data_IF_702269697055
#
_entry.id   IF_702269697055
#
_cell.length_a   1.000
_cell.length_b   1.000
_cell.length_c   1.000
_cell.angle_alpha   90.00
_cell.angle_beta   90.00
_cell.angle_gamma   90.00
#
_symmetry.space_group_name_H-M   'P 1'
#
loop_
_entity.id
_entity.type
_entity.pdbx_description
1 polymer ?
#
# COMPACT_ATOMS: atom_id res chain seq x y z
N UNK A 1 -9.37 -3.11 -19.70
CA UNK A 1 -8.52 -2.51 -18.59
C UNK A 1 -9.35 -1.32 -18.32
N UNK A 2 -9.70 -0.56 -19.91
CA UNK A 2 -9.98 0.84 -19.43
C UNK A 2 -11.51 0.75 -18.85
N UNK A 3 -12.60 0.07 -19.49
CA UNK A 3 -13.84 0.03 -18.65
C UNK A 3 -13.99 -0.10 -17.13
N UNK A 4 -13.11 -1.32 -16.80
CA UNK A 4 -12.76 -1.30 -15.33
C UNK A 4 -12.47 -0.14 -14.16
N UNK A 5 -11.82 0.20 -14.69
CA UNK A 5 -11.00 1.64 -13.81
C UNK A 5 -12.19 2.74 -14.09
N UNK A 6 -12.66 2.26 -15.40
CA UNK A 6 -14.19 3.38 -15.01
C UNK A 6 -15.21 3.24 -14.60
N UNK A 7 -15.45 2.06 -14.68
CA UNK A 7 -16.64 1.70 -13.46
C UNK A 7 -16.38 2.60 -11.78
N UNK A 8 -15.18 2.33 -11.32
CA UNK A 8 -14.83 2.82 -10.35
C UNK A 8 -15.68 4.41 -9.99
N UNK A 9 -15.59 4.93 -11.01
CA UNK A 9 -16.08 6.08 -11.12
C UNK A 9 -17.35 6.60 -11.02
N UNK A 10 -18.53 5.34 -11.22
CA UNK A 10 -19.63 4.96 -11.50
C UNK A 10 -20.47 3.94 -10.00
N UNK A 11 -19.28 3.84 -9.26
CA UNK A 11 -19.94 3.44 -7.78
C UNK A 11 -19.82 4.00 -6.76
N UNK A 12 -21.08 3.84 -5.68
CA UNK A 12 -21.08 4.77 -4.78
C UNK A 12 -20.15 3.97 -3.74
N UNK A 13 -19.88 4.52 -2.16
CA UNK A 13 -18.90 4.31 -1.46
C UNK A 13 -18.63 2.69 -1.47
N UNK A 14 -19.29 1.66 -1.80
CA UNK A 14 -19.57 0.43 -1.13
C UNK A 14 -19.20 -0.30 -2.64
N UNK A 15 -19.01 0.26 -3.65
CA UNK A 15 -18.26 -0.46 -4.90
C UNK A 15 -19.71 -0.99 -5.42
N UNK A 16 -21.13 -0.39 -5.81
CA UNK A 16 -22.17 -0.35 -6.23
C UNK A 16 -22.42 0.25 -7.58
N UNK A 17 -22.85 -0.41 -8.42
CA UNK A 17 -23.34 1.04 -9.32
C UNK A 17 -24.53 0.18 -10.28
N UNK A 18 -25.30 1.18 -10.58
CA UNK A 18 -27.01 0.60 -11.35
C UNK A 18 -26.04 -0.16 -12.92
N UNK A 19 -26.51 -1.38 -13.39
CA UNK A 19 -26.18 -2.28 -14.51
C UNK A 19 -27.14 -2.16 -15.56
N UNK A 20 -26.84 -0.65 -15.89
CA UNK A 20 -26.91 0.36 -17.44
C UNK A 20 -25.89 -0.04 -18.22
N UNK A 21 -25.64 -0.91 -19.24
CA UNK A 21 -24.59 -0.74 -19.77
C UNK A 21 -24.96 0.28 -21.54
N UNK A 22 -25.11 0.82 -21.66
CA UNK A 22 -25.73 2.15 -22.85
C UNK A 22 -25.27 3.75 -21.97
N UNK A 23 -25.41 3.36 -20.71
CA UNK A 23 -25.63 5.00 -19.95
C UNK A 23 -24.15 4.97 -19.40
N UNK A 24 -23.52 4.03 -19.03
CA UNK A 24 -22.01 3.56 -18.89
C UNK A 24 -21.30 3.95 -19.63
N UNK A 25 -21.30 3.58 -20.90
CA UNK A 25 -20.50 3.63 -22.32
C UNK A 25 -20.69 5.13 -22.44
N UNK A 26 -21.69 6.01 -22.30
CA UNK A 26 -21.75 7.15 -22.53
C UNK A 26 -21.24 7.75 -21.57
N UNK A 27 -21.25 7.66 -20.03
CA UNK A 27 -20.34 8.50 -19.25
C UNK A 27 -19.05 8.07 -18.77
N UNK A 28 -18.52 6.70 -19.53
CA UNK A 28 -16.97 5.89 -19.15
C UNK A 28 -16.21 6.23 -20.34
N UNK A 29 -16.35 6.03 -21.94
CA UNK A 29 -15.86 5.87 -22.93
C UNK A 29 -16.63 6.62 -23.85
N UNK A 30 -17.56 7.43 -24.02
CA UNK A 30 -18.71 8.02 -25.32
C UNK A 30 -18.21 7.91 -26.50
N UNK A 31 -17.02 7.81 -26.51
CA UNK A 31 -16.48 8.19 -28.20
C UNK A 31 -15.60 6.66 -28.70
N UNK A 32 -15.62 6.05 -27.80
CA UNK A 32 -15.21 5.01 -28.40
C UNK A 32 -16.31 4.01 -28.99
N UNK A 33 -15.82 3.10 -29.78
CA UNK A 33 -16.75 2.10 -30.53
C UNK A 33 -16.27 0.62 -29.70
N UNK A 34 -16.99 0.38 -29.51
CA UNK A 34 -17.29 -0.87 -28.29
C UNK A 34 -18.72 -1.38 -28.22
N UNK A 35 -18.97 -2.99 -28.05
CA UNK A 35 -20.10 -3.33 -26.81
C UNK A 35 -19.60 -3.40 -25.15
N UNK A 36 -20.16 -2.78 -24.37
CA UNK A 36 -20.09 -2.45 -23.48
C UNK A 36 -20.66 -3.04 -22.32
N UNK A 37 -21.65 -3.57 -22.92
CA UNK A 37 -22.32 -5.10 -22.55
C UNK A 37 -21.99 -6.65 -22.52
N UNK A 38 -21.03 -6.51 -23.68
CA UNK A 38 -19.97 -8.14 -23.72
C UNK A 38 -18.69 -7.60 -23.04
N UNK A 39 -18.27 -6.41 -22.47
CA UNK A 39 -17.08 -5.98 -21.92
C UNK A 39 -17.91 -6.31 -20.45
N UNK A 40 -18.34 -6.32 -19.87
CA UNK A 40 -19.28 -5.94 -18.56
C UNK A 40 -19.33 -7.69 -18.25
N UNK A 41 -19.67 -8.42 -18.76
CA UNK A 41 -20.15 -9.72 -18.74
C UNK A 41 -18.36 -10.67 -19.29
N UNK A 42 -17.24 -10.21 -19.63
CA UNK A 42 -16.41 -10.21 -19.52
C UNK A 42 -15.62 -10.11 -18.17
N UNK A 43 -15.92 -8.71 -17.85
CA UNK A 43 -15.57 -8.44 -16.47
C UNK A 43 -16.18 -9.36 -15.05
N UNK A 44 -17.17 -9.42 -15.61
CA UNK A 44 -17.50 -10.53 -14.41
C UNK A 44 -17.64 -11.82 -14.62
N UNK A 45 -17.34 -12.88 -15.43
CA UNK A 45 -16.87 -13.98 -15.58
C UNK A 45 -15.26 -14.21 -15.09
N UNK A 46 -14.56 -13.01 -15.29
CA UNK A 46 -13.40 -12.99 -14.79
C UNK A 46 -13.26 -12.61 -13.36
N UNK A 47 -14.47 -12.41 -12.65
CA UNK A 47 -14.80 -12.02 -11.46
C UNK A 47 -14.55 -10.77 -10.53
N UNK A 48 -13.88 -9.57 -11.53
CA UNK A 48 -14.10 -8.54 -11.28
C UNK A 48 -14.86 -7.45 -10.78
N UNK A 49 -16.21 -8.00 -11.36
CA UNK A 49 -17.60 -7.38 -11.02
C UNK A 49 -18.59 -8.40 -10.39
N UNK A 50 -19.08 -8.20 -10.23
CA UNK A 50 -20.40 -9.00 -9.84
C UNK A 50 -21.94 -8.08 -9.65
N UNK A 51 -22.77 -9.13 -11.03
CA UNK A 51 -23.90 -8.31 -11.44
C UNK A 51 -25.10 -9.14 -10.29
N UNK A 52 -26.03 -8.03 -9.37
CA UNK A 52 -27.09 -9.06 -8.66
C UNK A 52 -28.05 -7.79 -8.97
N UNK A 53 -29.40 -8.41 -8.48
CA UNK A 53 -30.62 -7.90 -9.13
C UNK A 53 -31.50 -7.58 -7.50
N UNK A 54 -31.97 -6.64 -7.53
CA UNK A 54 -32.56 -5.94 -6.53
C UNK A 54 -34.11 -4.92 -6.86
N UNK A 55 -34.50 -5.04 -6.19
CA UNK A 55 -36.56 -4.07 -6.49
C UNK A 55 -36.38 -4.12 -7.60
N UNK A 56 -36.29 -5.29 -8.58
CA UNK A 56 -36.90 -5.30 -10.00
C UNK A 56 -35.71 -4.48 -11.39
N UNK A 57 -34.60 -3.95 -10.58
CA UNK A 57 -33.50 -3.52 -11.11
C UNK A 57 -32.60 -4.17 -11.48
N UNK A 58 -31.49 -4.24 -12.04
CA UNK A 58 -30.21 -5.03 -12.00
C UNK A 58 -28.95 -4.03 -11.66
N UNK A 59 -28.11 -4.59 -11.08
CA UNK A 59 -26.96 -3.78 -10.32
C UNK A 59 -25.50 -4.43 -10.38
N UNK A 60 -24.44 -3.82 -10.34
CA UNK A 60 -23.34 -4.50 -10.22
C UNK A 60 -22.28 -4.00 -8.85
N UNK A 61 -21.41 -4.74 -8.52
CA UNK A 61 -21.09 -4.72 -7.14
C UNK A 61 -19.29 -5.17 -7.33
N UNK A 62 -18.61 -4.45 -7.53
CA UNK A 62 -16.63 -4.55 -7.46
C UNK A 62 -16.25 -5.37 -6.34
N UNK A 63 -16.48 -6.43 -6.03
CA UNK A 63 -15.54 -6.93 -5.17
C UNK A 63 -13.97 -6.91 -4.40
N UNK A 64 -14.28 -6.29 -3.27
CA UNK A 64 -12.48 -5.65 -2.80
C UNK A 64 -13.14 -4.10 -2.89
N UNK A 65 -13.60 -3.70 -3.40
CA UNK A 65 -13.90 -2.02 -3.76
C UNK A 65 -13.49 -1.32 -2.40
N UNK A 66 -13.61 -1.40 -1.37
CA UNK A 66 -14.04 -1.08 -0.01
C UNK A 66 -11.94 -0.98 0.82
N UNK A 67 -11.46 -2.29 0.23
CA UNK A 67 -9.97 -2.68 0.08
C UNK A 67 -9.27 -1.46 -0.80
N UNK A 68 -9.52 -1.30 -1.59
CA UNK A 68 -8.89 -0.82 -2.84
C UNK A 68 -9.31 0.78 -2.87
N UNK A 69 -10.15 1.73 -2.29
CA UNK A 69 -11.05 2.77 -2.21
C UNK A 69 -10.79 3.17 -0.67
N UNK A 70 -10.39 3.98 -0.22
CA UNK A 70 -10.16 4.64 1.20
C UNK A 70 -11.34 5.68 0.87
N UNK A 71 -12.52 5.86 1.06
CA UNK A 71 -13.03 7.45 0.92
C UNK A 71 -13.28 8.05 2.13
N UNK A 72 -12.75 9.11 2.28
CA UNK A 72 -12.78 10.18 3.84
C UNK A 72 -14.13 10.91 3.65
N UNK A 73 -14.01 12.04 4.60
CA UNK A 73 -14.75 13.00 4.37
C UNK A 73 -16.44 12.94 4.69
N UNK A 74 -16.90 13.95 3.50
CA UNK A 74 -18.46 14.02 3.62
C UNK A 74 -19.43 12.30 2.55
N UNK A 75 -18.44 12.01 1.83
CA UNK A 75 -18.72 11.32 1.06
C UNK A 75 -19.17 10.00 1.63
N UNK A 76 -18.07 9.18 2.59
CA UNK A 76 -18.34 8.63 3.52
C UNK A 76 -19.64 8.44 4.89
N UNK A 77 -19.83 9.83 4.70
CA UNK A 77 -21.30 9.62 5.72
C UNK A 77 -22.66 9.79 4.62
N UNK A 78 -22.11 9.89 3.37
CA UNK A 78 -23.84 9.46 2.99
C UNK A 78 -23.95 8.54 2.53
N UNK A 79 -25.54 8.51 2.60
CA UNK A 79 -26.15 6.96 2.63
C UNK A 79 -25.85 6.43 1.33
N UNK A 80 -26.39 4.98 1.37
CA UNK A 80 -25.33 4.30 0.18
C UNK A 80 -26.66 4.32 -0.79
N UNK A 81 -26.67 4.86 -2.49
CA UNK A 81 -27.16 5.09 -3.56
C UNK A 81 -27.74 3.72 -3.91
N UNK A 82 -27.31 2.61 -4.22
CA UNK A 82 -27.50 1.46 -4.18
C UNK A 82 -28.30 0.76 -3.21
N UNK A 83 -29.28 -0.88 -3.30
CA UNK A 83 -29.54 -1.31 -2.81
C UNK A 83 -28.23 -2.59 -2.38
N UNK A 84 -28.34 -3.21 -1.27
CA UNK A 84 -27.35 -3.80 -0.57
C UNK A 84 -27.73 -5.53 -1.36
N UNK A 85 -26.63 -5.94 -2.01
CA UNK A 85 -27.04 -7.39 -2.50
C UNK A 85 -27.52 -8.26 -1.88
N UNK A 86 -28.28 -9.20 -2.17
CA UNK A 86 -28.75 -10.40 -1.65
C UNK A 86 -27.78 -11.06 -1.20
N UNK A 87 -27.64 -11.89 -0.22
CA UNK A 87 -26.38 -12.18 0.61
C UNK A 87 -26.40 -13.59 0.04
N UNK A 88 -25.59 -13.96 -1.13
CA UNK A 88 -25.00 -15.09 -1.92
C UNK A 88 -24.53 -16.00 -0.51
N UNK A 89 -25.39 -17.16 -0.14
CA UNK A 89 -25.00 -18.27 0.88
C UNK A 89 -24.39 -19.36 -0.20
N UNK A 90 -23.21 -19.15 -0.81
CA UNK A 90 -21.86 -20.35 -0.81
C UNK A 90 -20.19 -19.59 0.02
N UNK A 91 -20.75 -20.72 0.79
CA UNK A 91 -19.11 -21.24 1.53
C UNK A 91 -17.71 -20.85 1.08
N UNK A 92 -17.12 -20.08 1.82
CA UNK A 92 -15.75 -20.37 2.28
C UNK A 92 -15.82 -20.12 3.67
N UNK A 93 -16.19 -21.13 4.41
CA UNK A 93 -15.69 -20.96 6.21
C UNK A 93 -15.99 -19.66 7.10
N UNK A 94 -16.65 -19.12 7.73
CA UNK A 94 -16.31 -18.52 9.09
C UNK A 94 -15.40 -19.40 9.65
N UNK A 95 -14.29 -19.45 9.99
CA UNK A 95 -13.56 -19.75 11.79
C UNK A 95 -13.46 -17.73 12.27
N UNK A 96 -13.83 -17.85 13.33
CA UNK A 96 -13.71 -16.91 14.07
C UNK A 96 -12.65 -16.76 14.78
N UNK A 97 -12.25 -15.63 14.93
CA UNK A 97 -11.21 -14.71 16.28
C UNK A 97 -9.75 -14.90 15.90
N UNK A 98 -8.92 -14.00 15.41
CA UNK A 98 -8.53 -13.25 16.35
C UNK A 98 -7.98 -11.70 15.99
N UNK A 99 -8.11 -10.74 16.68
CA UNK A 99 -7.93 -9.40 16.51
C UNK A 99 -6.73 -9.09 16.23
N UNK A 100 -6.36 -8.45 14.85
CA UNK A 100 -5.12 -7.31 15.14
C UNK A 100 -5.43 -5.88 14.18
N UNK A 101 -5.17 -4.97 15.07
CA UNK A 101 -5.81 -3.15 14.50
C UNK A 101 -4.83 -3.02 13.51
N UNK A 102 -5.73 -2.49 12.44
CA UNK A 102 -4.94 -1.69 11.83
C UNK A 102 -5.09 -0.17 12.12
N UNK A 103 -4.16 0.31 12.78
CA UNK A 103 -4.31 1.80 12.77
C UNK A 103 -4.02 2.67 12.07
N UNK A 104 -4.63 3.44 11.31
CA UNK A 104 -4.70 4.26 10.08
C UNK A 104 -5.37 5.64 10.94
N UNK A 105 -4.77 6.20 12.08
CA UNK A 105 -5.20 7.60 12.37
C UNK A 105 -4.40 8.83 11.38
N UNK A 106 -4.95 9.18 10.50
CA UNK A 106 -4.60 10.22 9.96
C UNK A 106 -5.68 11.78 10.62
N UNK A 107 -4.87 12.90 10.68
CA UNK A 107 -5.26 13.81 11.54
C UNK A 107 -5.82 15.09 11.06
N UNK A 108 -6.91 15.48 11.50
CA UNK A 108 -7.24 16.80 11.42
C UNK A 108 -6.80 17.74 12.06
N UNK A 109 -6.21 18.66 11.45
CA UNK A 109 -5.22 19.55 11.29
C UNK A 109 -6.22 20.99 12.45
N UNK A 110 -6.28 21.53 13.68
CA UNK A 110 -7.03 22.50 14.16
C UNK A 110 -6.24 22.91 14.59
N UNK A 111 -5.36 24.37 14.54
CA UNK A 111 -5.55 25.28 15.82
C UNK A 111 -6.76 26.31 16.52
N UNK A 112 -6.38 25.81 17.43
CA UNK A 112 -5.83 27.63 17.97
C UNK A 112 -5.12 27.92 19.27
N UNK A 113 -4.58 29.26 19.41
CA UNK A 113 -4.97 29.53 20.56
C UNK A 113 -3.87 29.53 21.93
N UNK A 114 -3.00 29.95 22.06
CA UNK A 114 -2.20 30.66 22.81
C UNK A 114 -2.79 30.66 24.53
N UNK A 115 -2.74 30.34 25.42
CA UNK A 115 -2.31 30.80 26.49
C UNK A 115 -2.52 29.68 28.01
N UNK A 116 -1.16 30.16 28.63
CA UNK A 116 -1.03 29.77 30.36
C UNK A 116 -0.66 28.78 30.95
N UNK A 117 0.96 28.51 31.37
CA UNK A 117 1.23 28.58 32.69
C UNK A 117 1.21 27.02 33.43
N UNK A 118 2.60 26.63 33.62
CA UNK A 118 2.23 25.34 34.71
C UNK A 118 3.58 24.76 34.95
N UNK A 119 4.43 25.27 36.17
CA UNK A 119 5.51 24.74 36.52
C UNK A 119 5.79 23.27 37.38
N UNK A 120 6.72 22.78 36.98
CA UNK A 120 6.54 21.68 38.05
C UNK A 120 8.14 20.26 37.62
N UNK A 121 8.89 21.00 38.48
CA UNK A 121 10.75 20.58 38.22
C UNK A 121 10.90 19.78 38.72
N UNK A 122 11.43 18.65 38.50
CA UNK A 122 12.01 17.39 39.15
C UNK A 122 13.14 16.75 38.49
N UNK A 123 14.21 17.03 39.53
CA UNK A 123 15.56 15.70 38.84
C UNK A 123 15.33 14.96 39.53
N UNK A 124 16.21 14.12 38.77
CA UNK A 124 16.12 12.65 39.63
C UNK A 124 16.84 11.87 38.97
N UNK A 125 18.33 12.00 39.36
CA UNK A 125 19.64 11.30 38.70
C UNK A 125 19.21 9.45 39.62
N UNK A 126 19.68 8.77 38.70
CA UNK A 126 19.42 7.23 39.70
C UNK A 126 19.76 6.36 38.60
N UNK A 127 20.90 5.69 38.37
CA UNK A 127 21.47 4.64 37.92
C UNK A 127 21.17 3.55 38.71
N UNK A 128 20.71 2.38 37.85
CA UNK A 128 20.97 1.16 38.08
C UNK A 128 21.00 0.05 36.73
N UNK A 129 21.98 -0.45 37.06
CA UNK A 129 23.06 -1.00 36.18
C UNK A 129 22.14 -2.36 36.58
N UNK A 130 21.41 -3.22 35.63
CA UNK A 130 20.71 -4.54 35.43
C UNK A 130 21.71 -4.97 33.77
N UNK A 131 22.37 -6.02 33.61
CA UNK A 131 22.89 -6.74 33.07
C UNK A 131 21.82 -8.06 33.16
N UNK A 132 21.40 -8.34 31.49
CA UNK A 132 20.37 -9.10 30.99
C UNK A 132 20.46 -9.15 29.43
N UNK A 133 21.30 -9.92 28.66
CA UNK A 133 20.91 -10.20 27.62
C UNK A 133 21.05 -8.92 26.34
N UNK A 134 22.71 -9.21 26.25
CA UNK A 134 23.36 -7.82 25.54
C UNK A 134 23.33 -8.52 23.86
N UNK A 135 22.79 -9.52 23.24
CA UNK A 135 22.56 -9.39 22.19
C UNK A 135 21.50 -9.23 21.07
N UNK A 136 20.44 -8.47 21.38
CA UNK A 136 19.16 -8.21 20.98
C UNK A 136 18.63 -6.57 20.58
N UNK A 137 19.59 -5.98 20.98
CA UNK A 137 19.19 -4.31 20.69
C UNK A 137 19.69 -3.87 19.37
N UNK A 138 18.93 -3.61 18.23
CA UNK A 138 19.20 -3.14 17.04
C UNK A 138 20.51 -2.13 16.78
N UNK A 139 21.58 -2.21 15.80
CA UNK A 139 22.73 -1.05 15.84
C UNK A 139 21.90 0.18 15.27
N UNK A 140 21.44 1.02 16.16
CA UNK A 140 20.90 2.59 15.50
C UNK A 140 21.93 3.23 15.04
N UNK A 141 22.99 3.29 15.48
CA UNK A 141 24.29 3.98 15.61
C UNK A 141 24.62 3.80 13.74
N UNK A 142 25.26 2.41 13.80
CA UNK A 142 25.73 1.83 12.25
C UNK A 142 24.74 2.17 11.02
N UNK A 143 23.45 1.66 11.19
CA UNK A 143 22.28 2.11 10.32
C UNK A 143 22.52 3.60 10.23
N UNK A 144 22.53 4.51 11.05
CA UNK A 144 22.21 5.60 10.67
C UNK A 144 23.05 6.12 10.23
N UNK A 145 24.02 6.04 10.39
CA UNK A 145 25.71 6.47 9.85
C UNK A 145 25.84 5.93 8.78
N UNK A 146 25.91 4.75 8.46
CA UNK A 146 25.71 4.35 6.89
C UNK A 146 24.82 5.17 5.61
N UNK A 147 23.36 5.58 6.15
CA UNK A 147 22.18 6.19 5.62
C UNK A 147 23.15 7.52 5.39
N UNK A 148 23.25 8.10 6.76
CA UNK A 148 24.30 9.92 6.14
C UNK A 148 25.30 9.71 5.10
N UNK A 149 26.35 8.97 5.25
CA UNK A 149 27.33 8.72 4.40
C UNK A 149 26.83 8.53 3.06
N UNK A 150 25.70 7.59 2.98
CA UNK A 150 25.06 7.34 1.76
C UNK A 150 24.01 8.19 0.73
N UNK A 151 23.55 8.85 1.57
CA UNK A 151 22.83 10.19 1.06
C UNK A 151 23.27 11.70 1.24
N UNK A 152 24.41 11.69 2.06
CA UNK A 152 24.51 13.05 2.23
C UNK A 152 23.77 14.10 2.64
N UNK A 153 22.69 12.90 4.02
CA UNK A 153 22.35 13.93 4.67
C UNK A 153 22.63 13.55 6.28
N UNK A 154 21.72 13.97 7.57
CA UNK A 154 22.57 14.06 9.12
C UNK A 154 21.04 13.50 9.68
N UNK A 155 21.05 12.37 9.70
CA UNK A 155 19.56 11.78 10.52
C UNK A 155 20.49 11.51 11.94
N UNK A 156 19.56 11.63 12.98
CA UNK A 156 19.89 11.40 14.14
C UNK A 156 19.81 9.65 14.53
N UNK A 157 20.57 9.07 15.12
CA UNK A 157 20.29 8.12 15.83
C UNK A 157 19.29 7.94 16.84
N UNK A 158 19.51 8.86 17.67
CA UNK A 158 19.03 9.06 18.76
C UNK A 158 17.38 9.49 18.79
N UNK A 159 16.86 9.61 17.35
CA UNK A 159 15.64 10.10 16.87
C UNK A 159 14.47 8.98 17.18
N UNK A 160 13.80 9.11 17.82
CA UNK A 160 12.68 8.26 18.51
C UNK A 160 11.83 7.56 17.31
N UNK A 161 11.83 8.25 15.77
CA UNK A 161 11.44 8.21 14.87
C UNK A 161 11.50 6.70 13.94
N UNK A 162 13.12 6.90 14.02
CA UNK A 162 14.53 6.28 13.00
C UNK A 162 14.45 4.96 14.35
N UNK A 163 14.66 4.92 15.36
CA UNK A 163 14.67 3.95 16.37
C UNK A 163 13.54 3.16 16.13
N UNK A 164 12.42 3.64 16.30
CA UNK A 164 11.14 2.82 16.14
C UNK A 164 11.29 2.34 14.98
N UNK A 165 11.31 2.74 14.02
CA UNK A 165 11.57 1.71 12.18
C UNK A 165 12.49 0.63 12.48
N UNK A 166 13.66 0.93 12.83
CA UNK A 166 14.63 -0.16 12.60
C UNK A 166 14.45 -0.88 13.68
N UNK A 167 13.49 -0.85 14.96
CA UNK A 167 13.35 -1.89 15.91
C UNK A 167 11.75 -2.66 15.39
N UNK A 168 11.50 -2.10 14.61
CA UNK A 168 10.14 -3.13 14.00
C UNK A 168 10.68 -3.91 12.98
N UNK A 169 11.28 -3.32 12.02
CA UNK A 169 12.35 -3.93 11.00
C UNK A 169 12.77 -5.14 11.51
N UNK A 170 14.11 -4.82 12.91
CA UNK A 170 14.24 -6.21 13.59
C UNK A 170 13.97 -7.06 14.23
N UNK A 171 12.75 -6.78 14.67
CA UNK A 171 11.81 -7.49 14.81
C UNK A 171 10.94 -8.36 14.13
N UNK A 172 11.23 -8.09 13.28
CA UNK A 172 10.16 -9.39 11.70
C UNK A 172 11.52 -9.93 10.98
N UNK A 173 12.84 -10.21 11.89
CA UNK A 173 13.99 -10.78 11.41
C UNK A 173 14.68 -10.00 10.88
N UNK A 174 14.58 -8.98 9.96
CA UNK A 174 15.80 -8.30 9.15
C UNK A 174 17.07 -7.82 10.06
N UNK A 175 18.24 -7.59 9.07
CA UNK A 175 19.69 -7.54 10.22
C UNK A 175 20.29 -6.02 10.23
N UNK A 176 21.11 -5.87 10.18
CA UNK A 176 22.10 -5.05 9.33
C UNK A 176 22.36 -4.75 7.76
N UNK A 177 22.43 -6.28 7.71
CA UNK A 177 22.85 -6.58 6.15
C UNK A 177 21.69 -5.87 5.41
N UNK A 178 20.61 -6.23 5.86
CA UNK A 178 19.60 -6.23 4.91
C UNK A 178 19.44 -4.46 5.14
N UNK A 179 19.20 -3.60 6.22
CA UNK A 179 19.14 -2.16 5.96
C UNK A 179 20.35 -1.62 5.05
N UNK A 180 21.26 -2.00 5.09
CA UNK A 180 22.41 -1.61 4.40
C UNK A 180 22.26 -1.87 2.93
N UNK A 181 21.70 -2.81 2.62
CA UNK A 181 21.66 -3.43 1.19
C UNK A 181 20.07 -2.24 0.76
N UNK A 182 19.37 -2.57 1.90
CA UNK A 182 17.68 -1.01 1.16
C UNK A 182 18.89 0.36 0.83
N UNK A 183 19.61 0.63 1.50
CA UNK A 183 20.30 2.38 1.46
C UNK A 183 21.06 1.89 0.29
N UNK A 184 21.47 1.00 0.12
CA UNK A 184 22.45 1.12 -1.47
C UNK A 184 21.79 1.07 -2.30
N UNK A 185 20.52 -0.11 -2.22
CA UNK A 185 19.64 0.14 -3.55
C UNK A 185 19.26 1.43 -3.45
N UNK A 186 18.03 1.78 -2.65
CA UNK A 186 17.25 3.06 -3.06
C UNK A 186 18.58 4.48 -3.42
N UNK A 187 19.88 4.72 -2.65
CA UNK A 187 20.46 5.42 -3.28
C UNK A 187 20.75 5.41 -4.55
N UNK A 188 21.78 3.86 -4.92
CA UNK A 188 21.95 4.05 -6.40
C UNK A 188 20.81 4.56 -7.29
N UNK A 189 19.45 4.46 -7.15
CA UNK A 189 18.47 4.56 -8.04
C UNK A 189 17.73 5.51 -7.97
N UNK A 190 17.67 6.16 -6.92
CA UNK A 190 17.41 7.79 -6.19
C UNK A 190 18.11 8.59 -6.27
N UNK A 191 19.25 8.73 -6.45
CA UNK A 191 20.49 9.97 -6.30
C UNK A 191 20.68 10.52 -7.32
N UNK A 192 20.48 9.85 -8.29
CA UNK A 192 20.69 10.04 -9.74
C UNK A 192 18.86 11.40 -9.94
N UNK A 193 17.72 11.10 -9.88
CA UNK A 193 16.56 11.61 -10.35
C UNK A 193 16.53 13.00 -9.07
N UNK A 194 16.70 14.34 -9.47
CA UNK A 194 16.05 15.46 -8.18
C UNK A 194 14.59 15.19 -7.90
N UNK A 195 13.89 14.35 -8.18
CA UNK A 195 12.56 14.29 -7.40
C UNK A 195 12.38 13.44 -6.27
N UNK A 196 13.45 12.27 -6.83
CA UNK A 196 13.56 11.03 -5.31
C UNK A 196 14.73 11.00 -4.92
N UNK A 197 15.46 12.33 -4.78
CA UNK A 197 16.61 12.41 -3.66
C UNK A 197 15.38 12.64 -2.01
N UNK A 198 15.02 13.51 -2.03
CA UNK A 198 14.28 13.79 -0.71
C UNK A 198 13.60 12.77 -0.17
N UNK A 199 12.90 11.50 -1.04
CA UNK A 199 12.39 10.26 -0.28
C UNK A 199 13.89 9.28 0.50
N UNK A 200 14.94 9.65 0.25
CA UNK A 200 16.28 8.83 1.02
C UNK A 200 16.45 9.53 2.31
N UNK A 201 15.33 8.68 2.98
CA UNK A 201 15.18 9.38 4.86
C UNK A 201 14.29 8.20 5.49
N UNK A 202 14.60 8.11 6.84
CA UNK A 202 14.10 6.61 7.34
C UNK A 202 12.67 6.26 7.39
N UNK A 203 11.99 6.95 7.01
CA UNK A 203 10.44 6.81 7.31
C UNK A 203 10.37 6.58 5.84
N UNK A 204 10.85 6.37 4.50
CA UNK A 204 10.40 6.14 3.50
C UNK A 204 11.39 4.71 3.31
N UNK A 205 12.42 4.47 3.78
CA UNK A 205 13.46 3.60 3.64
C UNK A 205 12.94 2.25 4.15
N UNK A 206 12.52 2.40 5.51
CA UNK A 206 12.05 1.69 6.52
C UNK A 206 10.60 1.37 7.25
N UNK A 207 10.29 1.88 6.19
CA UNK A 207 8.77 1.39 6.04
C UNK A 207 7.93 0.65 5.65
N UNK A 208 6.93 0.85 5.01
CA UNK A 208 6.12 -0.45 4.71
C UNK A 208 6.11 -1.68 3.65
N UNK A 209 7.18 -0.75 2.77
CA UNK A 209 8.14 -1.11 1.41
C UNK A 209 9.42 -1.99 1.37
N UNK A 210 9.86 -1.58 3.25
CA UNK A 210 11.60 -2.76 3.07
C UNK A 210 11.86 -3.65 2.64
N UNK A 211 10.73 -4.95 2.32
CA UNK A 211 10.68 -6.05 1.60
C UNK A 211 10.89 -5.89 0.15
N UNK A 212 10.31 -5.24 -0.28
CA UNK A 212 9.94 -4.76 -1.45
C UNK A 212 11.59 -4.15 -1.68
N UNK A 213 12.21 -3.46 -1.61
CA UNK A 213 13.64 -2.07 -1.98
C UNK A 213 14.38 -3.36 -1.42
N UNK A 214 14.62 -4.22 -0.54
CA UNK A 214 15.56 -5.48 -0.24
C UNK A 214 15.52 -6.12 -1.58
N UNK A 215 14.53 -6.44 -2.35
CA UNK A 215 14.32 -7.53 -3.66
C UNK A 215 14.17 -7.09 -4.23
N UNK A 216 14.73 -5.70 -4.59
CA UNK A 216 14.27 -5.15 -6.02
C UNK A 216 15.50 -5.10 -6.83
N UNK A 217 15.21 -5.87 -7.89
CA UNK A 217 16.27 -6.27 -9.13
C UNK A 217 16.44 -4.87 -9.99
N UNK A 218 18.21 -4.94 -9.37
CA UNK A 218 18.46 -3.65 -10.91
C UNK A 218 17.87 -4.15 -12.04
N UNK A 219 17.05 -3.58 -12.81
CA UNK A 219 16.66 -4.24 -13.81
C UNK A 219 18.30 -3.58 -15.16
N UNK A 220 18.78 -5.09 -15.47
CA UNK A 220 19.84 -4.67 -15.90
C UNK A 220 19.55 -3.94 -17.65
N UNK A 221 19.14 -2.47 -17.12
CA UNK A 221 18.99 -1.60 -18.67
C UNK A 221 20.70 -0.66 -18.38
N UNK A 222 21.64 -1.82 -18.75
CA UNK A 222 23.05 -1.70 -18.94
C UNK A 222 23.45 -3.17 -19.37
N UNK A 223 23.05 -3.86 -20.44
CA UNK A 223 24.15 -4.51 -21.23
C UNK A 223 23.56 -6.16 -21.32
N UNK A 224 23.17 -6.71 -20.55
CA UNK A 224 22.66 -8.13 -20.59
C UNK A 224 21.74 -8.49 -19.91
N UNK A 225 20.59 -9.10 -20.31
CA UNK A 225 19.80 -9.39 -19.78
C UNK A 225 19.72 -10.72 -19.06
N UNK A 226 19.16 -10.87 -17.79
CA UNK A 226 19.20 -11.86 -16.73
C UNK A 226 18.96 -13.08 -17.57
N UNK A 227 19.46 -14.47 -17.10
CA UNK A 227 19.00 -15.63 -17.68
C UNK A 227 17.60 -16.06 -17.12
N UNK A 228 16.84 -15.67 -15.80
CA UNK A 228 15.82 -15.62 -15.40
C UNK A 228 14.91 -15.04 -16.39
N UNK A 229 15.30 -13.67 -16.94
CA UNK A 229 14.65 -13.43 -18.25
C UNK A 229 14.40 -13.55 -19.45
N UNK A 230 15.48 -14.00 -19.72
CA UNK A 230 15.84 -15.32 -20.97
C UNK A 230 15.02 -15.92 -20.70
N UNK A 231 14.97 -17.17 -19.48
CA UNK A 231 13.83 -18.44 -19.65
C UNK A 231 12.36 -17.69 -19.25
N UNK A 232 12.06 -16.60 -19.02
CA UNK A 232 10.54 -16.08 -18.63
C UNK A 232 10.32 -15.62 -20.18
N UNK A 233 11.20 -15.11 -21.19
CA UNK A 233 10.85 -14.99 -22.71
C UNK A 233 10.30 -16.23 -23.39
N UNK A 234 11.17 -17.25 -22.90
CA UNK A 234 11.42 -18.48 -23.86
C UNK A 234 10.31 -19.20 -23.37
N UNK A 235 9.41 -19.26 -22.31
CA UNK A 235 8.13 -19.56 -21.78
C UNK A 235 6.99 -18.88 -22.32
N UNK A 236 6.91 -17.79 -22.50
CA UNK A 236 6.01 -16.94 -23.02
C UNK A 236 5.82 -17.09 -24.80
N UNK A 237 6.95 -17.41 -25.51
CA UNK A 237 7.04 -17.76 -26.73
C UNK A 237 6.96 -19.36 -27.11
N UNK A 238 6.74 -20.19 -26.12
CA UNK A 238 6.33 -21.68 -25.90
C UNK A 238 4.77 -21.91 -25.44
N UNK A 239 3.78 -20.49 -25.02
CA UNK A 239 2.67 -20.50 -24.74
C UNK A 239 1.90 -20.52 -25.53
N UNK A 240 1.13 -22.31 -25.42
CA UNK A 240 -0.21 -21.51 -26.40
C UNK A 240 -1.29 -21.73 -25.55
N UNK A 241 -2.67 -20.77 -25.91
CA UNK A 241 -3.78 -21.06 -24.62
C UNK A 241 -4.16 -22.51 -24.93
N UNK A 242 -5.16 -22.67 -23.91
CA UNK A 242 -5.80 -23.91 -23.98
C UNK A 242 -7.08 -23.73 -24.88
N UNK A 243 -7.44 -24.73 -25.95
CA UNK A 243 -8.41 -24.57 -26.67
C UNK A 243 -9.99 -24.84 -25.95
#
# INVERSE_FOLDING_TARGET
MLVFAGLWTQCDKEGRFEWRPRQLHLDILPFLTFDFEKTLNVLQDAGFIRRYEAGGKAYGVIPGFSEHQRINGKEAQADPLYPVPPKFHQEISTDETEKQQGSAGEAPGKHPGSQGSGRGNGNGNGTEEINCGAKDRPPYEEITHFLNENSGKSFRSSSKTTQRLIKARWAEGFRTDDFQKVIRNKCCSWRADPKMVDYLRPETLFGQKFESYLNEIKHPMTGQASDLTVKNMAALENWSPPE
#
